data_IF_261642228478
#
_entry.id   IF_261642228478
#
_cell.length_a   1.000
_cell.length_b   1.000
_cell.length_c   1.000
_cell.angle_alpha   90.00
_cell.angle_beta   90.00
_cell.angle_gamma   90.00
#
_symmetry.space_group_name_H-M   'P 1'
#
loop_
_entity.id
_entity.type
_entity.pdbx_description
1 polymer ?
#
# COMPACT_ATOMS: atom_id res chain seq x y z
N UNK A 1 -7.08 18.87 -4.82
CA UNK A 1 -6.16 17.65 -4.46
C UNK A 1 -5.38 17.13 -5.42
N UNK A 2 -4.44 17.17 -5.20
CA UNK A 2 -3.28 16.84 -6.04
C UNK A 2 -2.70 15.12 -5.73
N UNK A 3 -3.48 14.42 -6.99
CA UNK A 3 -3.67 13.48 -7.36
C UNK A 3 -2.00 12.70 -8.05
N UNK A 4 -1.40 11.83 -7.07
CA UNK A 4 0.12 11.97 -7.49
C UNK A 4 0.40 10.87 -9.46
N UNK A 5 -0.57 9.48 -8.62
CA UNK A 5 -0.64 8.40 -9.89
C UNK A 5 -2.63 8.14 -9.86
N UNK A 6 -2.94 8.34 -10.93
CA UNK A 6 -4.21 7.64 -11.44
C UNK A 6 -4.62 6.65 -12.08
N UNK A 7 -5.25 5.50 -11.94
CA UNK A 7 -5.44 4.27 -12.64
C UNK A 7 -6.46 4.64 -13.82
N UNK A 8 -6.10 4.70 -14.72
CA UNK A 8 -7.44 4.77 -15.91
C UNK A 8 -7.87 3.10 -16.27
N UNK A 9 -8.94 3.10 -17.04
CA UNK A 9 -9.32 2.12 -17.84
C UNK A 9 -10.23 2.28 -19.20
N UNK A 10 -9.32 2.31 -20.04
CA UNK A 10 -9.46 2.71 -21.25
C UNK A 10 -9.18 1.89 -22.47
N UNK A 11 -9.89 2.03 -23.39
CA UNK A 11 -9.17 1.93 -24.86
C UNK A 11 -8.12 2.64 -25.85
N UNK A 12 -7.74 1.84 -26.51
CA UNK A 12 -6.33 2.24 -27.45
C UNK A 12 -7.03 4.30 -27.89
N UNK A 13 -8.17 4.30 -28.17
CA UNK A 13 -8.93 5.18 -29.16
C UNK A 13 -8.82 6.47 -28.09
N UNK A 14 -9.36 5.89 -26.98
CA UNK A 14 -9.86 6.94 -25.71
C UNK A 14 -8.15 7.63 -25.13
N UNK A 15 -7.45 6.65 -24.94
CA UNK A 15 -5.99 6.60 -24.21
C UNK A 15 -4.96 7.66 -25.62
N UNK A 16 -5.08 7.52 -27.07
CA UNK A 16 -4.59 8.39 -27.82
C UNK A 16 -5.11 10.06 -28.44
N UNK A 17 -6.75 9.60 -27.83
CA UNK A 17 -7.27 10.65 -27.37
C UNK A 17 -7.11 11.96 -26.64
N UNK A 18 -6.87 11.17 -25.69
CA UNK A 18 -6.42 11.95 -23.84
C UNK A 18 -4.93 12.34 -23.78
N UNK A 19 -4.02 11.51 -24.43
CA UNK A 19 -2.78 12.31 -24.53
C UNK A 19 -2.89 13.36 -25.64
N UNK A 20 -3.34 13.33 -26.77
CA UNK A 20 -3.78 14.22 -27.82
C UNK A 20 -4.15 15.67 -26.94
N UNK A 21 -5.32 15.70 -26.32
CA UNK A 21 -6.25 16.70 -25.68
C UNK A 21 -5.73 17.39 -24.32
N UNK A 22 -4.62 17.05 -23.62
CA UNK A 22 -4.17 16.68 -22.51
C UNK A 22 -3.40 18.04 -22.50
N UNK A 23 -4.12 19.09 -21.58
CA UNK A 23 -3.73 20.34 -21.02
C UNK A 23 -2.81 20.61 -20.20
N UNK A 24 -2.52 19.88 -18.96
CA UNK A 24 -1.74 19.94 -17.92
C UNK A 24 -0.83 18.83 -18.05
N UNK A 25 0.30 19.47 -17.35
CA UNK A 25 1.32 18.24 -17.08
C UNK A 25 1.66 17.35 -16.37
N UNK A 26 1.49 16.24 -16.99
CA UNK A 26 1.02 14.66 -16.50
C UNK A 26 2.47 13.66 -16.59
N UNK A 27 2.43 12.61 -15.98
CA UNK A 27 3.24 11.74 -16.12
C UNK A 27 3.13 11.06 -17.27
N UNK A 28 4.29 10.02 -18.27
CA UNK A 28 3.80 9.16 -19.58
C UNK A 28 2.90 8.04 -18.61
N UNK A 29 1.86 7.99 -19.62
CA UNK A 29 1.06 6.75 -18.81
C UNK A 29 2.34 5.45 -19.26
N UNK A 30 1.28 4.76 -18.13
CA UNK A 30 1.89 2.97 -18.36
C UNK A 30 0.86 2.05 -18.37
N UNK A 31 1.43 1.17 -18.89
CA UNK A 31 -0.04 0.16 -19.20
C UNK A 31 0.65 -1.01 -18.54
N UNK A 32 -0.65 -1.60 -17.65
CA UNK A 32 -0.18 -3.04 -17.36
C UNK A 32 -0.51 -4.28 -18.00
N UNK A 33 0.71 -4.85 -17.79
CA UNK A 33 0.94 -6.38 -18.71
C UNK A 33 0.70 -7.36 -17.45
N UNK A 34 1.14 -8.72 -17.75
CA UNK A 34 1.55 -9.82 -17.30
C UNK A 34 2.99 -9.97 -17.09
N UNK A 35 4.03 -9.07 -18.17
CA UNK A 35 5.05 -9.14 -17.33
C UNK A 35 5.66 -8.04 -17.00
N UNK A 36 4.93 -6.70 -17.07
CA UNK A 36 5.11 -5.57 -16.37
C UNK A 36 4.35 -5.00 -15.42
N UNK A 37 4.54 -4.79 -14.12
CA UNK A 37 3.95 -4.62 -12.90
C UNK A 37 4.39 -3.00 -12.67
N UNK A 38 3.01 -2.08 -12.86
CA UNK A 38 3.17 -0.88 -12.22
C UNK A 38 3.61 -0.33 -10.91
N UNK A 39 3.99 0.90 -10.72
CA UNK A 39 3.49 1.81 -9.22
C UNK A 39 2.77 2.57 -9.41
N UNK A 40 1.50 2.05 -8.39
CA UNK A 40 1.08 3.42 -7.91
C UNK A 40 0.70 3.95 -6.57
N UNK A 41 1.41 4.74 -6.26
CA UNK A 41 0.91 5.37 -4.89
C UNK A 41 1.77 4.61 -3.70
N UNK A 42 2.90 4.24 -4.48
CA UNK A 42 3.49 3.21 -3.16
C UNK A 42 3.39 1.92 -3.21
N UNK A 43 2.27 1.33 -3.53
CA UNK A 43 2.09 0.22 -4.17
C UNK A 43 2.58 -0.43 -5.32
N UNK A 44 2.81 -1.43 -5.95
CA UNK A 44 2.76 -2.64 -7.23
C UNK A 44 1.63 -2.72 -7.30
N UNK A 45 1.10 -2.97 -8.85
CA UNK A 45 0.10 -3.64 -9.26
C UNK A 45 0.74 -4.29 -10.30
N UNK A 46 0.10 -5.44 -10.10
CA UNK A 46 0.55 -6.98 -10.78
C UNK A 46 -0.90 -7.84 -11.71
N UNK A 47 -0.86 -7.77 -12.97
CA UNK A 47 -1.60 -8.64 -13.42
C UNK A 47 -0.98 -10.16 -13.68
N UNK A 48 -1.70 -10.96 -12.60
CA UNK A 48 -1.45 -12.71 -12.51
C UNK A 48 -2.47 -13.13 -13.26
N UNK A 49 -2.19 -14.73 -13.46
CA UNK A 49 -2.75 -15.90 -14.40
C UNK A 49 -4.17 -15.46 -13.90
N UNK A 50 -5.08 -15.83 -15.04
CA UNK A 50 -6.16 -15.58 -14.84
C UNK A 50 -6.87 -14.06 -15.24
N UNK A 51 -6.23 -13.34 -15.57
CA UNK A 51 -6.78 -11.83 -15.41
C UNK A 51 -7.00 -11.55 -13.85
N UNK A 52 -6.49 -11.59 -13.22
CA UNK A 52 -6.35 -11.09 -11.78
C UNK A 52 -5.76 -10.34 -11.63
N UNK A 53 -6.10 -9.11 -11.01
CA UNK A 53 -4.91 -7.97 -10.27
C UNK A 53 -5.04 -8.03 -9.21
N UNK A 54 -3.95 -7.96 -8.84
CA UNK A 54 -3.20 -7.65 -7.34
C UNK A 54 -3.04 -6.22 -6.80
N UNK A 55 -2.76 -5.80 -5.70
CA UNK A 55 -2.57 -4.74 -5.67
C UNK A 55 -1.31 -4.98 -4.57
N UNK A 56 -0.19 -4.77 -3.88
CA UNK A 56 0.53 -4.85 -3.02
C UNK A 56 1.55 -3.91 -2.68
N UNK A 57 1.85 -3.84 -1.13
CA UNK A 57 2.46 -2.49 -0.64
C UNK A 57 4.19 -2.78 -1.27
N UNK A 58 4.78 -1.64 -1.53
CA UNK A 58 5.92 -1.77 -2.09
C UNK A 58 6.96 -2.07 -0.94
N UNK A 59 7.72 -3.12 -0.84
CA UNK A 59 9.07 -2.92 0.49
C UNK A 59 8.52 -2.65 1.90
N UNK A 60 7.25 -2.28 2.17
CA UNK A 60 6.88 -1.86 3.18
C UNK A 60 7.15 -2.55 4.19
N UNK A 61 6.66 -4.27 4.22
CA UNK A 61 6.83 -4.98 4.46
C UNK A 61 8.12 -5.30 5.37
N UNK A 62 8.96 -5.28 4.31
CA UNK A 62 10.37 -5.34 4.58
C UNK A 62 11.25 -4.39 5.80
N UNK A 63 10.39 -3.56 6.08
CA UNK A 63 10.82 -2.71 7.48
C UNK A 63 10.12 -3.09 8.83
N UNK A 64 9.51 -4.10 8.25
CA UNK A 64 8.71 -4.44 9.83
C UNK A 64 9.87 -5.33 10.93
N UNK A 65 10.24 -5.78 11.72
CA UNK A 65 11.12 -5.97 13.16
C UNK A 65 10.57 -6.49 14.10
N UNK A 66 11.03 -7.88 14.73
CA UNK A 66 10.25 -8.12 15.90
C UNK A 66 10.41 -7.27 16.89
N UNK A 67 9.37 -6.72 17.74
CA UNK A 67 9.21 -6.11 18.61
C UNK A 67 9.80 -6.61 20.14
N UNK A 68 10.85 -6.20 20.51
CA UNK A 68 11.52 -6.61 21.76
C UNK A 68 11.36 -5.82 23.29
N UNK A 69 10.64 -4.96 23.09
CA UNK A 69 10.31 -3.77 24.29
C UNK A 69 9.32 -2.94 23.91
N UNK A 70 8.78 -2.11 24.56
CA UNK A 70 7.61 -1.49 24.61
C UNK A 70 7.87 -0.28 23.37
N UNK A 71 8.64 0.20 23.48
CA UNK A 71 9.08 1.69 22.26
C UNK A 71 9.11 0.88 20.58
N UNK A 72 9.81 0.00 20.49
CA UNK A 72 9.62 -1.11 19.50
C UNK A 72 8.15 -1.58 19.05
N UNK A 73 7.47 -1.92 20.16
CA UNK A 73 6.40 -2.75 19.90
C UNK A 73 5.40 -1.29 19.31
N UNK A 74 5.26 -0.01 19.81
CA UNK A 74 4.75 0.78 19.35
C UNK A 74 5.12 1.60 17.85
N UNK A 75 6.51 1.18 18.11
CA UNK A 75 7.23 1.67 16.41
C UNK A 75 6.44 0.87 15.42
N UNK A 76 6.34 -1.14 16.08
CA UNK A 76 6.28 -1.79 14.58
C UNK A 76 4.29 -2.09 14.57
N UNK A 77 3.79 -1.53 15.55
CA UNK A 77 2.38 -1.45 15.80
C UNK A 77 2.10 -0.39 14.60
N UNK A 78 2.52 1.10 14.87
CA UNK A 78 2.18 1.99 13.92
C UNK A 78 2.45 1.64 12.37
N UNK A 79 4.10 1.24 11.95
CA UNK A 79 4.65 0.59 10.95
C UNK A 79 3.81 -0.13 9.96
N UNK A 80 2.50 -1.36 11.11
CA UNK A 80 2.02 -2.35 10.51
C UNK A 80 0.59 -1.86 10.09
N UNK A 81 -0.07 -0.94 10.96
CA UNK A 81 -1.28 0.08 10.65
C UNK A 81 -1.07 1.02 9.61
N UNK A 82 0.24 1.47 9.24
CA UNK A 82 -0.01 2.67 8.02
C UNK A 82 0.56 1.43 7.07
N UNK A 83 1.26 0.80 6.90
CA UNK A 83 0.83 -0.43 5.95
C UNK A 83 -0.63 -0.91 5.48
N UNK A 84 -1.76 -1.47 6.23
CA UNK A 84 -2.38 -1.35 6.20
C UNK A 84 -3.45 -0.81 5.50
N UNK A 85 -3.02 0.92 6.31
CA UNK A 85 -3.97 2.33 5.35
C UNK A 85 -3.75 2.02 3.43
N UNK A 86 -2.47 1.43 3.60
CA UNK A 86 -1.94 1.77 2.22
C UNK A 86 -2.82 0.80 1.12
N UNK A 87 -3.37 0.05 1.23
CA UNK A 87 -4.04 -1.43 0.61
C UNK A 87 -5.75 -0.76 1.11
N UNK A 88 -5.67 -0.70 2.31
CA UNK A 88 -7.14 -0.62 2.78
C UNK A 88 -7.38 0.65 3.64
N UNK A 89 -8.11 1.23 2.68
CA UNK A 89 -8.70 3.16 3.47
C UNK A 89 -9.25 2.84 4.79
N UNK A 90 -9.85 1.84 4.70
CA UNK A 90 -11.05 1.19 5.87
C UNK A 90 -10.33 0.92 7.41
N UNK A 91 -8.90 0.73 7.01
CA UNK A 91 -7.85 0.27 8.16
C UNK A 91 -7.26 1.49 8.83
N UNK A 92 -7.66 2.69 8.55
CA UNK A 92 -7.11 3.95 9.07
C UNK A 92 -7.82 3.97 10.71
N UNK A 93 -9.11 3.17 11.07
CA UNK A 93 -9.32 3.25 12.11
C UNK A 93 -8.69 2.20 13.33
N UNK A 94 -8.58 1.17 12.54
CA UNK A 94 -7.28 0.68 13.48
C UNK A 94 -6.13 0.85 13.20
N UNK A 95 -5.41 2.27 12.74
CA UNK A 95 -4.01 2.67 12.69
C UNK A 95 -4.48 3.74 13.85
N UNK A 96 -5.31 4.74 13.99
CA UNK A 96 -5.74 5.45 14.93
C UNK A 96 -5.99 4.79 16.44
N UNK A 97 -6.09 3.86 16.46
CA UNK A 97 -6.58 2.86 17.83
C UNK A 97 -5.29 2.54 17.72
N UNK A 98 -4.62 1.61 17.07
CA UNK A 98 -2.99 1.33 17.60
C UNK A 98 -1.90 2.60 17.43
N UNK A 99 -1.96 3.35 17.28
CA UNK A 99 -1.03 4.97 17.34
C UNK A 99 -1.54 5.18 18.67
N UNK A 100 -2.80 4.88 19.53
CA UNK A 100 -3.20 5.30 20.92
C UNK A 100 -2.62 3.93 22.12
N UNK A 101 -1.98 3.41 21.71
CA UNK A 101 -1.33 2.33 22.66
C UNK A 101 -0.08 3.07 23.08
N UNK A 102 -0.07 2.97 24.55
CA UNK A 102 1.05 3.96 25.48
C UNK A 102 2.08 2.77 26.50
N UNK A 103 1.21 2.10 26.71
CA UNK A 103 1.62 1.24 27.66
C UNK A 103 1.06 0.20 27.21
N UNK A 104 1.82 -0.76 26.40
CA UNK A 104 1.69 -2.39 25.92
C UNK A 104 2.01 -3.04 26.92
N UNK A 105 0.69 -4.34 27.22
CA UNK A 105 1.09 -5.47 28.37
C UNK A 105 2.85 -6.34 27.46
N UNK A 106 3.22 -7.20 28.50
CA UNK A 106 3.95 -8.53 27.79
C UNK A 106 3.08 -9.51 26.98
N UNK A 107 1.88 -9.28 26.94
CA UNK A 107 1.28 -10.04 26.40
C UNK A 107 0.97 -9.56 24.66
N UNK A 108 0.45 -8.41 24.77
CA UNK A 108 0.36 -7.88 23.36
C UNK A 108 1.44 -7.59 22.74
N UNK A 109 3.22 -7.36 23.43
CA UNK A 109 4.02 -7.51 22.43
C UNK A 109 4.36 -9.16 22.09
N UNK A 110 3.86 -9.94 22.64
CA UNK A 110 4.04 -11.60 22.40
C UNK A 110 2.79 -11.77 21.26
N UNK A 111 1.66 -11.39 21.03
CA UNK A 111 1.09 -11.30 20.59
C UNK A 111 1.06 -11.07 19.11
N UNK A 112 1.95 -9.31 18.91
CA UNK A 112 2.02 -8.78 17.61
C UNK A 112 3.24 -9.59 17.30
N UNK A 113 3.88 -10.25 17.22
CA UNK A 113 5.23 -11.37 16.88
C UNK A 113 4.31 -12.34 16.22
N UNK A 114 3.14 -13.19 16.69
CA UNK A 114 2.49 -14.23 15.91
C UNK A 114 1.52 -13.68 14.48
N UNK A 115 1.40 -12.55 14.95
CA UNK A 115 0.69 -11.74 13.34
C UNK A 115 1.43 -11.97 12.38
N UNK A 116 2.51 -11.59 12.24
CA UNK A 116 3.32 -11.02 11.33
C UNK A 116 4.11 -12.55 10.47
N UNK A 117 3.69 -13.89 10.99
CA UNK A 117 4.05 -14.93 10.30
C UNK A 117 2.93 -15.95 9.48
N UNK A 118 2.16 -14.92 8.66
CA UNK A 118 1.28 -15.88 7.79
C UNK A 118 1.18 -15.39 6.27
#
# INVERSE_FOLDING_TARGET
>A
MQTDDTLGLSDNAFADREDKELRFKAKDKKYLTDTDPIEFNGCMVHLGSGNVITLRQKKQGEKLENAVDAKSYIQQRARGAYIATICQPEASFDLAAAAQATEPTKEEISRLLRSWHY
#
